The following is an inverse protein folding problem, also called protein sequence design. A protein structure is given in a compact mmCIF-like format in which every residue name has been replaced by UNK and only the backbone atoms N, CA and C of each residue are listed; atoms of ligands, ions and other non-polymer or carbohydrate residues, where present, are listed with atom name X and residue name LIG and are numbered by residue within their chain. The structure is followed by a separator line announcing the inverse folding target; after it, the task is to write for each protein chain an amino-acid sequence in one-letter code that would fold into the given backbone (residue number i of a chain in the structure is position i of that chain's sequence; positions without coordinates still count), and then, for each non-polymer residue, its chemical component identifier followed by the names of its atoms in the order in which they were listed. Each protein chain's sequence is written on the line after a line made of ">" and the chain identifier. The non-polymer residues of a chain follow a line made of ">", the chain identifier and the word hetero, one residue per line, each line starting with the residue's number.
data_IF_004507529002
#
_entry.id   IF_004507529002
#
_cell.length_a   1.000
_cell.length_b   1.000
_cell.length_c   1.000
_cell.angle_alpha   90.00
_cell.angle_beta   90.00
_cell.angle_gamma   90.00
#
_symmetry.space_group_name_H-M   'P 1'
#
loop_
_entity.id
_entity.type
_entity.pdbx_description
1 polymer ?
#
# COMPACT_ATOMS: atom_id res chain seq x y z
N UNK A 1 6.54 15.18 -22.06
CA UNK A 1 6.23 13.96 -20.93
C UNK A 1 7.18 13.11 -21.87
N UNK A 2 7.66 12.11 -21.12
CA UNK A 2 9.13 11.65 -21.87
C UNK A 2 8.87 10.26 -22.30
N UNK A 3 7.43 9.77 -21.48
CA UNK A 3 6.89 7.96 -22.15
C UNK A 3 5.69 8.26 -22.90
N UNK A 4 5.30 9.02 -23.69
CA UNK A 4 3.84 9.37 -23.86
C UNK A 4 2.81 7.79 -23.81
N UNK A 5 3.35 6.76 -24.86
CA UNK A 5 3.42 5.16 -25.23
C UNK A 5 2.26 5.00 -23.94
N UNK A 6 3.23 4.82 -23.02
CA UNK A 6 3.65 4.17 -21.82
C UNK A 6 2.47 4.86 -20.66
N UNK A 7 2.38 5.78 -20.44
CA UNK A 7 1.71 6.69 -19.75
C UNK A 7 -0.04 7.03 -20.51
N UNK A 8 0.14 6.78 -22.23
CA UNK A 8 -1.58 6.56 -22.23
C UNK A 8 -2.47 5.37 -21.83
N UNK A 9 -1.30 3.92 -21.87
CA UNK A 9 -2.13 2.63 -21.66
C UNK A 9 -1.54 2.10 -20.19
N UNK A 10 -0.99 2.95 -18.91
CA UNK A 10 -0.56 2.84 -17.90
C UNK A 10 0.19 1.82 -17.53
N UNK A 11 1.46 2.01 -18.40
CA UNK A 11 2.42 1.06 -18.37
C UNK A 11 4.00 1.77 -18.16
N UNK A 12 4.37 0.72 -17.68
CA UNK A 12 5.90 0.90 -17.03
C UNK A 12 6.70 1.22 -18.62
N UNK A 13 6.46 0.64 -19.75
CA UNK A 13 7.43 0.18 -20.63
C UNK A 13 6.76 1.03 -21.79
N UNK A 14 7.81 1.62 -22.70
CA UNK A 14 7.46 2.47 -23.82
C UNK A 14 6.94 1.07 -25.13
N UNK A 15 6.70 1.67 -25.99
CA UNK A 15 5.80 1.07 -27.29
C UNK A 15 6.93 -0.11 -27.83
N UNK A 16 8.26 0.20 -27.58
CA UNK A 16 9.37 -0.97 -27.78
C UNK A 16 9.08 -2.15 -27.06
N UNK A 17 8.84 -1.93 -25.65
CA UNK A 17 8.36 -2.64 -24.94
C UNK A 17 9.39 -2.71 -23.54
N UNK A 18 10.63 -1.47 -23.86
CA UNK A 18 11.42 -1.20 -22.99
C UNK A 18 10.69 -0.18 -21.55
N UNK A 19 12.12 -0.77 -20.46
CA UNK A 19 11.93 -0.39 -19.26
C UNK A 19 12.60 0.70 -19.48
N UNK A 20 12.47 2.20 -19.56
CA UNK A 20 12.47 3.37 -19.78
C UNK A 20 14.41 3.31 -18.45
N UNK A 21 13.42 3.22 -17.32
CA UNK A 21 14.17 3.40 -16.39
C UNK A 21 15.30 1.65 -15.94
N UNK A 22 15.25 1.17 -17.01
CA UNK A 22 16.24 -0.02 -16.98
C UNK A 22 17.18 -0.02 -18.52
N UNK A 23 17.36 1.24 -18.64
CA UNK A 23 17.74 1.99 -19.98
C UNK A 23 19.23 2.55 -19.71
N UNK A 24 19.77 3.20 -18.80
CA UNK A 24 20.48 3.98 -18.39
C UNK A 24 22.06 3.95 -18.69
N UNK A 25 22.28 2.57 -19.05
CA UNK A 25 23.60 1.99 -20.02
C UNK A 25 23.55 2.40 -21.27
N UNK A 26 22.68 1.11 -21.83
CA UNK A 26 22.63 1.26 -23.34
C UNK A 26 22.17 2.04 -24.35
N UNK A 27 20.73 3.15 -23.47
CA UNK A 27 20.25 4.13 -23.95
C UNK A 27 19.74 3.15 -25.53
N UNK A 28 19.41 2.80 -25.28
CA UNK A 28 18.63 1.92 -26.58
C UNK A 28 17.37 2.37 -27.48
N UNK A 29 16.45 3.06 -26.23
CA UNK A 29 15.76 4.12 -26.36
C UNK A 29 15.55 5.62 -26.86
N UNK A 30 14.72 5.73 -27.17
CA UNK A 30 14.38 7.28 -27.87
C UNK A 30 14.85 8.18 -26.81
N UNK A 31 13.72 7.43 -25.51
CA UNK A 31 13.37 8.31 -24.49
C UNK A 31 14.09 8.32 -23.34
N UNK A 32 15.12 7.21 -23.52
CA UNK A 32 16.81 7.25 -22.56
C UNK A 32 17.37 7.97 -23.15
N UNK A 33 17.55 8.03 -24.42
CA UNK A 33 18.61 9.48 -25.11
C UNK A 33 18.16 10.92 -24.70
N UNK A 34 16.96 10.61 -24.85
CA UNK A 34 16.57 12.01 -24.43
C UNK A 34 17.02 12.60 -23.03
N UNK A 35 16.06 12.12 -22.00
CA UNK A 35 16.59 12.22 -20.72
C UNK A 35 18.16 11.92 -20.59
N UNK A 36 19.33 11.47 -21.10
CA UNK A 36 20.62 11.84 -20.73
C UNK A 36 20.78 12.82 -21.59
N UNK A 37 20.48 13.19 -22.53
CA UNK A 37 20.73 14.51 -23.14
C UNK A 37 20.32 15.91 -22.57
N UNK A 38 19.06 15.75 -22.33
CA UNK A 38 18.16 16.34 -21.45
C UNK A 38 19.18 16.96 -19.84
N UNK A 39 19.74 16.01 -19.56
CA UNK A 39 20.59 15.76 -17.88
C UNK A 39 21.87 16.28 -18.44
N UNK A 40 22.44 16.37 -19.63
CA UNK A 40 23.71 16.80 -19.58
C UNK A 40 23.71 17.97 -20.20
N UNK A 41 22.71 18.60 -20.98
CA UNK A 41 22.64 19.76 -21.13
C UNK A 41 22.57 20.98 -20.35
N UNK A 42 21.90 20.27 -19.11
CA UNK A 42 21.67 21.23 -17.65
C UNK A 42 22.62 21.24 -16.78
N UNK A 43 23.19 20.42 -16.43
CA UNK A 43 24.44 20.35 -16.01
C UNK A 43 24.00 20.72 -14.24
N UNK A 44 22.88 19.88 -13.83
CA UNK A 44 22.11 20.43 -12.56
C UNK A 44 23.26 19.60 -11.62
N UNK A 45 23.10 20.47 -10.36
CA UNK A 45 23.83 19.85 -9.21
C UNK A 45 22.77 19.29 -8.53
N UNK A 46 21.54 19.30 -8.57
CA UNK A 46 20.72 18.31 -7.54
C UNK A 46 19.74 17.53 -8.81
N UNK A 47 18.78 17.12 -8.64
CA UNK A 47 17.25 16.28 -9.16
C UNK A 47 17.06 15.57 -8.00
N UNK A 48 15.64 15.32 -8.43
CA UNK A 48 14.60 14.60 -8.06
C UNK A 48 13.98 13.90 -8.74
N UNK A 49 14.03 12.65 -8.20
CA UNK A 49 13.67 10.93 -8.73
C UNK A 49 12.37 10.71 -7.81
N UNK A 50 11.06 11.05 -8.50
CA UNK A 50 9.79 10.92 -7.90
C UNK A 50 9.30 9.47 -8.11
N UNK A 51 8.60 9.06 -7.15
CA UNK A 51 8.14 7.51 -7.80
C UNK A 51 6.83 7.24 -6.48
N UNK A 52 6.27 6.08 -6.04
CA UNK A 52 5.65 6.24 -5.51
C UNK A 52 5.64 4.46 -4.92
N UNK A 53 5.31 4.56 -4.18
CA UNK A 53 6.16 2.58 -3.34
C UNK A 53 4.56 2.12 -2.88
N UNK A 54 4.92 1.11 -2.38
CA UNK A 54 3.59 0.16 -1.92
C UNK A 54 3.10 0.77 -0.49
N UNK A 55 1.58 1.18 -0.31
CA UNK A 55 1.24 1.38 1.08
C UNK A 55 1.65 0.44 2.35
N UNK A 56 2.35 -0.56 2.07
CA UNK A 56 2.36 -1.68 3.01
C UNK A 56 4.20 -1.65 3.55
N UNK A 57 4.69 -0.78 2.99
CA UNK A 57 6.06 -0.16 3.46
C UNK A 57 5.75 0.39 4.98
N UNK A 58 6.19 -0.19 5.82
CA UNK A 58 6.38 0.50 7.04
C UNK A 58 8.18 0.97 7.22
N UNK A 59 8.19 2.14 8.41
CA UNK A 59 9.65 2.34 9.11
C UNK A 59 9.92 1.62 10.14
N UNK A 60 11.22 0.52 9.82
CA UNK A 60 11.30 -0.46 9.95
C UNK A 60 11.42 -1.01 11.66
N UNK A 61 10.72 -1.93 11.81
CA UNK A 61 10.42 -2.46 13.56
C UNK A 61 9.30 -1.51 14.14
N UNK A 62 8.58 -1.11 13.20
CA UNK A 62 7.46 -0.02 14.13
C UNK A 62 5.99 -0.39 13.13
N UNK A 63 5.17 -0.09 13.73
CA UNK A 63 3.79 0.01 13.33
C UNK A 63 3.24 1.24 12.20
N UNK A 64 4.04 2.13 11.61
CA UNK A 64 4.38 3.13 11.56
C UNK A 64 4.15 3.32 9.83
N UNK A 65 3.66 3.42 9.23
CA UNK A 65 4.07 3.15 7.88
C UNK A 65 4.95 4.43 7.08
N UNK A 66 6.21 4.20 6.48
CA UNK A 66 6.92 4.88 5.65
C UNK A 66 6.00 5.52 4.61
N UNK A 67 5.49 7.04 4.51
CA UNK A 67 4.85 7.57 4.31
C UNK A 67 5.60 8.38 3.23
N UNK A 68 6.64 8.59 3.68
CA UNK A 68 7.75 8.97 2.63
C UNK A 68 8.66 8.30 2.96
N UNK A 69 9.62 7.53 2.04
CA UNK A 69 10.91 6.99 1.55
C UNK A 69 11.78 7.99 1.48
N UNK A 70 13.32 8.02 1.42
CA UNK A 70 14.54 8.20 0.78
C UNK A 70 15.14 8.06 0.48
N UNK A 71 15.81 8.28 -0.27
CA UNK A 71 17.52 7.22 -0.60
C UNK A 71 18.59 8.74 -1.61
N UNK A 72 19.56 8.78 -0.90
CA UNK A 72 20.69 9.17 -2.06
C UNK A 72 21.55 7.95 -2.57
N UNK A 73 20.88 7.61 -4.24
CA UNK A 73 21.29 6.38 -4.46
C UNK A 73 22.81 6.39 -4.70
N UNK A 74 22.74 4.80 -4.62
CA UNK A 74 24.56 4.42 -4.66
C UNK A 74 25.24 4.70 -6.47
N UNK A 75 26.11 4.86 -6.69
CA UNK A 75 26.74 4.95 -8.09
C UNK A 75 27.83 3.86 -8.28
N UNK A 76 27.78 3.04 -7.05
CA UNK A 76 28.47 2.02 -7.77
C UNK A 76 28.45 0.61 -6.64
N UNK A 77 28.91 -0.40 -6.32
CA UNK A 77 28.36 -1.75 -6.24
C UNK A 77 29.10 -1.67 -4.45
N UNK A 78 30.18 -0.70 -4.30
CA UNK A 78 30.30 -0.21 -3.00
C UNK A 78 29.69 0.07 -2.05
N UNK A 79 29.04 1.27 -2.25
CA UNK A 79 28.29 1.95 -1.84
C UNK A 79 28.45 3.03 -1.12
N UNK A 80 29.92 3.62 -2.12
CA UNK A 80 30.64 4.79 -1.45
C UNK A 80 29.98 6.03 -1.45
N UNK A 81 30.36 6.64 -0.52
CA UNK A 81 29.76 7.88 -0.42
C UNK A 81 31.23 9.29 -1.05
N UNK A 82 30.68 9.56 -1.96
CA UNK A 82 31.48 10.94 -2.79
C UNK A 82 30.65 12.30 -2.11
N UNK A 83 31.33 13.40 -3.29
CA UNK A 83 31.20 14.70 -2.14
C UNK A 83 29.48 14.17 -3.00
N UNK A 84 29.16 14.10 -4.15
CA UNK A 84 27.92 14.44 -4.51
C UNK A 84 26.52 13.30 -4.22
N UNK A 85 27.20 12.03 -3.67
CA UNK A 85 25.95 11.36 -2.46
C UNK A 85 26.11 12.14 -1.51
N UNK A 86 26.90 12.16 -1.18
CA UNK A 86 27.08 13.10 0.30
C UNK A 86 25.90 14.29 0.18
N UNK A 87 26.25 15.41 -0.70
CA UNK A 87 25.39 16.44 -0.75
C UNK A 87 24.07 15.95 -0.86
N UNK A 88 23.29 15.25 -1.61
CA UNK A 88 22.23 14.07 -1.73
C UNK A 88 21.66 13.90 0.20
N UNK A 89 22.49 12.87 0.27
CA UNK A 89 22.05 12.67 2.08
C UNK A 89 21.70 13.51 2.73
N UNK A 90 22.55 14.75 2.80
CA UNK A 90 23.05 16.11 3.96
C UNK A 90 21.45 16.91 3.68
N UNK A 91 20.66 16.84 2.73
CA UNK A 91 19.13 17.56 2.21
C UNK A 91 18.47 16.56 2.44
N UNK A 92 18.25 15.38 2.50
CA UNK A 92 17.75 14.36 2.73
C UNK A 92 17.47 14.26 4.15
N UNK A 93 18.50 14.83 5.14
CA UNK A 93 18.31 14.86 6.36
C UNK A 93 17.39 16.18 6.76
N UNK A 94 17.62 16.71 6.00
CA UNK A 94 16.50 18.28 6.62
C UNK A 94 14.95 18.05 6.24
N UNK A 95 15.26 17.19 5.04
CA UNK A 95 13.98 17.10 4.46
C UNK A 95 12.99 15.96 5.83
N UNK A 96 14.03 15.26 6.27
CA UNK A 96 13.19 14.37 6.81
C UNK A 96 13.03 14.72 8.53
N UNK A 97 13.62 15.83 8.91
CA UNK A 97 13.23 16.58 9.94
C UNK A 97 12.16 17.59 10.15
N UNK A 98 12.18 18.10 8.58
CA UNK A 98 10.58 18.84 8.31
C UNK A 98 9.28 18.08 8.59
N UNK A 99 10.17 16.81 7.88
CA UNK A 99 8.43 16.31 7.84
C UNK A 99 8.00 15.15 9.51
N UNK A 100 9.22 14.91 10.22
CA UNK A 100 8.93 14.48 11.38
C UNK A 100 8.02 15.54 12.03
N UNK A 101 8.25 16.53 12.10
CA UNK A 101 7.06 17.70 12.47
C UNK A 101 5.39 17.47 12.00
N UNK A 102 5.15 16.69 11.17
CA UNK A 102 4.04 16.91 10.44
C UNK A 102 3.49 14.77 10.65
N UNK A 103 4.20 14.16 9.94
CA UNK A 103 4.32 12.93 10.17
C UNK A 103 5.30 12.11 10.75
N UNK A 104 5.08 12.16 12.36
CA UNK A 104 6.27 11.89 13.24
C UNK A 104 6.58 10.13 13.23
N UNK A 105 7.72 9.40 12.84
CA UNK A 105 8.24 8.09 12.41
C UNK A 105 7.20 7.43 11.01
N UNK A 106 6.97 8.30 10.84
CA UNK A 106 6.54 8.22 9.64
C UNK A 106 7.63 8.08 7.87
N UNK A 107 8.81 8.21 7.96
CA UNK A 107 10.10 8.34 7.52
C UNK A 107 10.60 7.06 7.44
N UNK A 108 10.74 6.77 5.93
CA UNK A 108 11.91 5.50 5.91
C UNK A 108 12.72 6.01 5.02
N UNK A 109 14.11 5.19 5.21
CA UNK A 109 14.88 4.99 4.38
C UNK A 109 15.15 4.03 3.06
N UNK A 110 14.91 4.72 1.92
CA UNK A 110 14.60 3.71 0.88
C UNK A 110 16.37 1.79 0.46
N UNK A 111 15.99 1.10 0.24
CA UNK A 111 17.51 0.42 -0.30
C UNK A 111 18.18 0.77 -1.05
N UNK A 112 19.43 1.21 -0.85
CA UNK A 112 20.41 1.75 -1.81
C UNK A 112 21.72 0.91 -2.72
N UNK A 113 20.63 -0.34 -2.50
CA UNK A 113 21.58 -1.53 -3.41
C UNK A 113 21.64 -0.78 -5.20
N UNK A 114 23.05 -0.58 -5.47
CA UNK A 114 23.05 -0.27 -7.07
C UNK A 114 22.38 -1.14 -8.21
N UNK A 115 21.76 -0.24 -8.80
CA UNK A 115 21.47 -0.90 -10.03
C UNK A 115 21.76 -0.01 -11.44
N UNK A 116 22.79 -0.98 -11.92
CA UNK A 116 23.63 0.17 -13.11
C UNK A 116 22.70 0.42 -14.51
N UNK A 117 21.29 0.25 -14.84
CA UNK A 117 21.08 -0.14 -15.76
C UNK A 117 19.73 1.32 -15.57
N UNK A 118 20.02 1.90 -13.88
CA UNK A 118 18.61 2.76 -13.78
C UNK A 118 19.50 4.19 -14.01
N UNK A 119 18.29 4.63 -13.81
CA UNK A 119 18.26 6.49 -14.70
C UNK A 119 18.76 7.21 -13.07
N UNK A 120 18.16 6.86 -11.87
CA UNK A 120 19.08 7.08 -10.79
C UNK A 120 20.12 6.99 -10.16
N UNK A 121 20.15 5.96 -10.65
CA UNK A 121 21.65 5.51 -10.41
C UNK A 121 23.14 5.92 -11.16
N UNK A 122 22.41 6.24 -12.40
CA UNK A 122 23.42 6.69 -13.39
C UNK A 122 23.31 8.05 -12.82
N UNK A 123 22.32 8.70 -12.55
CA UNK A 123 21.92 10.57 -13.05
C UNK A 123 23.27 11.12 -11.69
N UNK A 124 22.68 9.98 -10.45
CA UNK A 124 23.89 10.51 -9.25
C UNK A 124 25.02 10.25 -9.72
N UNK A 125 25.65 8.99 -10.60
CA UNK A 125 26.90 8.60 -11.02
C UNK A 125 27.76 9.61 -12.12
N UNK A 126 26.69 10.48 -12.87
CA UNK A 126 26.80 11.40 -14.05
C UNK A 126 27.65 12.90 -13.06
N UNK A 127 26.98 12.54 -11.64
CA UNK A 127 27.26 14.20 -11.04
C UNK A 127 26.37 14.90 -10.59
N UNK A 128 25.21 14.93 -10.88
CA UNK A 128 23.77 15.38 -10.11
C UNK A 128 23.26 14.65 -9.13
N UNK A 129 23.35 15.16 -7.58
CA UNK A 129 22.93 14.83 -6.19
C UNK A 129 21.28 14.41 -6.13
N UNK A 130 21.45 13.71 -6.90
CA UNK A 130 19.86 12.74 -6.73
C UNK A 130 19.29 12.72 -5.43
N UNK A 131 17.86 13.27 -5.28
CA UNK A 131 17.38 13.03 -3.90
C UNK A 131 15.82 11.88 -4.70
N UNK A 132 15.75 10.40 -4.18
CA UNK A 132 14.95 9.73 -4.67
C UNK A 132 13.85 9.80 -3.60
N UNK A 133 12.66 10.34 -3.84
CA UNK A 133 11.63 9.77 -2.72
C UNK A 133 10.51 9.23 -3.47
N UNK A 134 10.40 8.12 -2.38
CA UNK A 134 9.24 7.15 -2.93
C UNK A 134 8.16 7.51 -2.25
N UNK A 135 6.61 7.39 -2.45
CA UNK A 135 5.92 8.17 -1.65
C UNK A 135 4.76 6.83 -1.22
N UNK A 136 4.53 6.54 -0.22
CA UNK A 136 4.10 5.44 0.01
C UNK A 136 2.44 5.66 1.20
N UNK A 137 1.92 5.03 1.86
CA UNK A 137 0.92 5.00 2.22
C UNK A 137 0.45 6.21 3.47
N UNK A 138 -0.63 6.84 3.78
CA UNK A 138 -0.71 7.38 4.76
C UNK A 138 -2.30 6.96 5.39
N UNK A 139 -2.74 6.87 6.54
CA UNK A 139 -3.73 6.40 7.42
C UNK A 139 -4.86 7.11 6.99
N UNK A 140 -5.93 6.79 6.54
CA UNK A 140 -7.22 7.22 5.58
C UNK A 140 -7.31 8.45 4.74
N UNK A 141 -5.73 7.86 4.06
CA UNK A 141 -5.59 9.06 2.82
C UNK A 141 -5.74 8.22 1.75
N UNK A 142 -7.12 7.65 1.02
CA UNK A 142 -6.82 6.91 0.53
C UNK A 142 -6.22 7.81 -1.36
N UNK A 143 -6.83 9.23 -1.35
CA UNK A 143 -6.35 9.93 -2.74
C UNK A 143 -5.24 10.36 -2.54
N UNK A 144 -4.11 10.52 -1.54
CA UNK A 144 -3.00 10.55 -0.93
C UNK A 144 -2.82 12.32 -1.05
N UNK A 145 -3.91 13.03 -0.32
CA UNK A 145 -3.75 14.17 -0.53
C UNK A 145 -3.08 14.48 0.52
N UNK A 146 -2.85 14.15 2.02
CA UNK A 146 -1.82 14.22 3.05
C UNK A 146 -0.37 14.06 2.36
N UNK A 147 -0.17 12.77 1.81
CA UNK A 147 0.75 12.89 1.13
C UNK A 147 1.77 13.56 0.06
N UNK A 148 0.95 14.14 -0.65
CA UNK A 148 1.05 15.23 -1.87
C UNK A 148 1.30 16.45 -1.02
N UNK A 149 0.96 16.85 0.10
CA UNK A 149 1.08 17.97 0.87
C UNK A 149 2.52 17.57 1.58
N UNK A 150 2.63 16.52 1.66
CA UNK A 150 4.43 15.97 2.78
C UNK A 150 5.28 16.17 1.43
N UNK A 151 5.00 15.69 0.41
CA UNK A 151 5.99 16.13 -0.81
C UNK A 151 5.97 17.47 -1.08
N UNK A 152 5.49 18.22 -1.33
CA UNK A 152 5.13 19.36 -1.58
C UNK A 152 6.27 20.26 -0.78
N UNK A 153 6.14 19.85 0.43
CA UNK A 153 6.93 20.69 1.82
C UNK A 153 8.15 20.63 1.95
N UNK A 154 8.03 19.00 1.72
CA UNK A 154 9.49 18.28 1.90
C UNK A 154 10.44 18.63 0.86
N UNK A 155 9.98 18.77 -0.58
CA UNK A 155 10.70 19.17 -2.35
C UNK A 155 10.83 21.10 -1.42
N UNK A 156 9.70 21.53 -1.03
CA UNK A 156 9.88 23.26 -0.52
C UNK A 156 11.06 23.26 0.37
N UNK A 157 11.26 22.67 1.05
CA UNK A 157 12.67 22.15 1.80
C UNK A 157 13.95 22.34 1.45
N UNK A 158 13.77 21.08 0.61
CA UNK A 158 15.08 20.58 0.06
C UNK A 158 15.38 21.97 -0.89
N UNK A 159 14.23 22.64 -1.40
CA UNK A 159 14.85 23.73 -2.71
C UNK A 159 15.60 24.69 -1.46
N UNK A 160 14.90 25.23 -0.55
CA UNK A 160 15.57 26.31 0.27
C UNK A 160 16.39 25.95 0.89
N UNK A 161 17.10 24.31 1.38
CA UNK A 161 18.08 24.47 1.75
C UNK A 161 19.17 24.36 0.73
N UNK A 162 19.23 24.04 -0.28
CA UNK A 162 19.84 24.13 -1.70
C UNK A 162 20.52 25.73 -1.79
N UNK A 163 19.18 26.45 -1.88
CA UNK A 163 19.90 27.62 -2.45
C UNK A 163 20.50 28.60 -1.37
N UNK A 164 19.79 28.14 -0.09
CA UNK A 164 20.95 29.14 1.18
C UNK A 164 22.10 27.86 1.33
N UNK A 165 22.40 26.83 0.60
CA UNK A 165 23.84 25.89 0.88
C UNK A 165 23.76 25.47 2.58
N UNK A 166 22.35 25.46 2.88
CA UNK A 166 22.03 25.15 4.53
C UNK A 166 22.67 23.63 4.55
N UNK A 167 22.27 23.01 3.63
CA UNK A 167 22.64 20.88 3.94
C UNK A 167 24.08 21.16 4.20
N UNK A 168 24.95 22.35 3.45
CA UNK A 168 26.50 22.35 4.01
C UNK A 168 27.06 21.88 5.42
N UNK A 169 25.76 22.27 6.24
CA UNK A 169 26.33 22.43 7.54
C UNK A 169 25.76 21.28 8.47
N UNK A 170 25.31 20.32 7.58
CA UNK A 170 24.76 18.83 8.25
C UNK A 170 25.52 17.85 8.59
N UNK A 171 25.33 17.20 9.58
CA UNK A 171 26.55 16.05 9.62
C UNK A 171 25.59 14.83 8.42
N UNK A 172 26.50 14.10 7.88
CA UNK A 172 26.09 13.24 7.10
C UNK A 172 25.83 12.04 7.78
N UNK A 173 26.53 11.67 8.99
CA UNK A 173 26.11 10.51 9.91
C UNK A 173 23.92 10.39 10.28
N UNK A 174 23.50 11.33 10.54
CA UNK A 174 22.78 11.70 10.60
C UNK A 174 21.32 11.70 9.80
N UNK A 175 22.01 11.13 8.54
CA UNK A 175 21.53 10.12 7.49
C UNK A 175 20.46 8.43 7.70
N UNK A 176 21.52 8.22 7.96
CA UNK A 176 22.12 6.64 8.98
C UNK A 176 21.22 6.75 9.92
N UNK A 177 21.08 7.58 10.76
CA UNK A 177 19.42 7.04 11.57
C UNK A 177 18.46 7.11 10.85
N UNK A 178 17.91 7.58 10.38
CA UNK A 178 17.11 7.70 9.61
C UNK A 178 16.46 5.84 9.18
N UNK A 179 15.50 5.72 9.66
CA UNK A 179 14.88 3.96 9.89
C UNK A 179 15.15 3.67 8.39
N UNK A 180 15.38 1.89 7.95
CA UNK A 180 15.27 1.61 6.41
C UNK A 180 13.62 1.88 6.51
N UNK A 181 13.33 1.49 5.46
CA UNK A 181 11.90 0.88 5.05
C UNK A 181 11.76 -0.52 5.22
N UNK A 182 10.78 -1.14 5.77
CA UNK A 182 10.49 -2.54 5.45
C UNK A 182 9.28 -2.71 5.13
N UNK A 183 8.59 -3.75 4.17
CA UNK A 183 7.51 -4.14 4.15
C UNK A 183 6.67 -5.28 4.77
N UNK A 184 5.91 -4.64 5.87
CA UNK A 184 5.63 -5.63 6.92
C UNK A 184 4.36 -5.22 7.26
N UNK A 185 3.22 -4.15 6.58
CA UNK A 185 2.12 -4.08 6.94
C UNK A 185 1.26 -4.76 6.04
N UNK A 186 0.15 -4.69 6.98
CA UNK A 186 -1.31 -5.12 6.32
C UNK A 186 -2.43 -4.13 6.85
N UNK A 187 -3.21 -4.37 5.76
CA UNK A 187 -4.77 -3.64 5.84
C UNK A 187 -5.79 -3.67 7.21
N UNK A 188 -5.70 -5.16 7.30
CA UNK A 188 -6.09 -5.71 8.89
C UNK A 188 -5.32 -7.13 9.18
N UNK A 189 -4.72 -6.69 10.44
CA UNK A 189 -4.53 -8.00 10.80
C UNK A 189 -5.05 -8.45 11.86
N UNK A 190 -5.64 -9.73 11.68
CA UNK A 190 -6.15 -10.66 12.91
C UNK A 190 -5.32 -11.61 13.48
N UNK A 191 -4.80 -11.40 14.78
CA UNK A 191 -4.07 -12.15 15.94
C UNK A 191 -5.11 -13.06 16.67
N UNK A 192 -4.11 -14.06 16.97
CA UNK A 192 -4.10 -15.14 17.74
C UNK A 192 -5.42 -16.07 17.51
N UNK A 193 -6.61 -15.89 16.16
CA UNK A 193 -7.69 -16.48 15.70
C UNK A 193 -7.83 -17.63 15.72
N UNK A 194 -8.76 -18.48 16.30
CA UNK A 194 -9.04 -19.89 15.74
C UNK A 194 -9.87 -20.64 14.82
N UNK A 195 -8.76 -21.36 14.28
CA UNK A 195 -9.24 -22.01 12.78
C UNK A 195 -9.40 -23.45 13.24
N UNK A 196 -10.79 -23.78 12.83
CA UNK A 196 -11.05 -25.43 12.59
C UNK A 196 -10.75 -26.24 11.82
N UNK A 197 -9.91 -27.41 11.53
CA UNK A 197 -9.82 -27.44 9.75
C UNK A 197 -9.75 -29.14 10.30
N UNK A 198 -10.81 -29.93 10.10
CA UNK A 198 -10.28 -31.68 10.00
C UNK A 198 -10.38 -32.23 11.31
N UNK A 199 -11.58 -31.63 12.44
CA UNK A 199 -11.65 -32.08 13.50
C UNK A 199 -10.66 -31.18 14.12
N UNK A 200 -9.42 -30.49 13.82
CA UNK A 200 -8.59 -30.02 14.89
C UNK A 200 -8.57 -28.58 14.69
N UNK A 201 -8.17 -27.78 15.88
CA UNK A 201 -7.92 -26.55 16.36
C UNK A 201 -6.52 -25.97 16.14
N UNK A 202 -6.51 -25.16 14.99
CA UNK A 202 -5.40 -23.76 15.13
C UNK A 202 -5.92 -22.77 15.23
N UNK A 203 -4.50 -22.01 16.06
CA UNK A 203 -4.34 -20.65 16.51
C UNK A 203 -3.53 -20.39 15.42
N UNK A 204 -3.88 -19.56 14.70
CA UNK A 204 -3.18 -18.09 14.00
C UNK A 204 -3.49 -17.06 13.45
N UNK A 205 -2.58 -16.09 12.98
CA UNK A 205 -2.69 -15.29 12.28
C UNK A 205 -2.89 -14.69 10.96
N UNK A 206 -3.95 -13.95 10.68
CA UNK A 206 -4.28 -13.32 9.33
C UNK A 206 -3.69 -11.91 9.21
N UNK A 207 -2.93 -12.05 8.02
CA UNK A 207 -2.72 -10.79 7.14
C UNK A 207 -3.44 -10.35 6.25
N UNK A 208 -3.58 -9.27 6.03
CA UNK A 208 -5.03 -9.10 4.64
C UNK A 208 -4.58 -7.59 4.21
N UNK A 209 -4.75 -7.94 2.97
CA UNK A 209 -4.44 -6.62 1.99
C UNK A 209 -5.71 -6.48 1.03
N UNK A 210 -6.14 -4.87 0.84
CA UNK A 210 -6.87 -4.37 0.28
C UNK A 210 -6.59 -4.28 -1.75
N UNK A 211 -6.39 -4.58 -2.39
CA UNK A 211 -6.11 -4.64 -3.91
C UNK A 211 -7.36 -3.60 -4.47
N UNK A 212 -7.01 -2.52 -4.87
CA UNK A 212 -7.36 -1.57 -5.91
C UNK A 212 -7.80 -2.15 -7.57
N UNK A 213 -9.25 -2.77 -7.65
CA UNK A 213 -9.41 -3.34 -9.17
C UNK A 213 -10.40 -1.77 -9.58
N UNK A 214 -10.08 -1.74 -10.63
CA UNK A 214 -10.75 -0.60 -12.11
C UNK A 214 -12.32 -1.49 -12.50
N UNK A 215 -13.22 -0.31 -12.25
CA UNK A 215 -14.07 -0.70 -12.74
C UNK A 215 -13.41 -0.65 -14.94
N UNK A 216 -14.21 -0.70 -15.23
CA UNK A 216 -14.35 -1.55 -17.09
C UNK A 216 -14.23 -0.37 -18.03
N UNK A 217 -14.04 1.23 -16.96
CA UNK A 217 -14.38 2.63 -17.85
C UNK A 217 -12.64 3.09 -17.22
N UNK A 218 -11.57 2.33 -16.42
CA UNK A 218 -11.39 3.14 -15.40
C UNK A 218 -10.97 4.55 -14.81
N UNK A 219 -12.36 4.81 -14.71
CA UNK A 219 -13.27 6.02 -13.71
C UNK A 219 -13.55 6.19 -12.24
N UNK A 220 -13.49 4.44 -12.37
CA UNK A 220 -13.60 4.24 -10.43
C UNK A 220 -12.99 3.17 -10.57
N UNK A 221 -12.53 2.96 -9.12
CA UNK A 221 -12.36 1.41 -8.48
C UNK A 221 -13.18 1.15 -7.37
N UNK A 222 -12.94 -0.24 -7.04
CA UNK A 222 -13.55 -1.18 -6.03
C UNK A 222 -11.99 -1.73 -5.14
N UNK A 223 -12.29 -2.27 -3.69
CA UNK A 223 -11.27 -3.09 -3.17
C UNK A 223 -11.45 -4.29 -3.10
N UNK A 224 -10.61 -4.73 -3.76
CA UNK A 224 -10.79 -6.45 -3.36
C UNK A 224 -9.75 -6.86 -2.13
N UNK A 225 -10.34 -7.51 -1.25
CA UNK A 225 -9.26 -7.73 -0.04
C UNK A 225 -8.51 -9.41 -0.30
N UNK A 226 -7.54 -9.60 -0.12
CA UNK A 226 -7.11 -10.52 0.06
C UNK A 226 -6.14 -11.56 1.28
N UNK A 227 -6.14 -12.18 1.26
CA UNK A 227 -5.57 -13.02 2.48
C UNK A 227 -4.02 -12.77 2.07
N UNK A 228 -2.70 -12.13 2.46
CA UNK A 228 -1.69 -12.66 1.65
C UNK A 228 -0.75 -13.39 2.58
N UNK A 229 -1.22 -13.49 3.87
CA UNK A 229 -0.20 -14.60 4.47
C UNK A 229 -0.89 -15.18 6.06
N UNK A 230 -0.73 -16.67 6.18
CA UNK A 230 -1.13 -17.02 7.48
C UNK A 230 0.13 -17.38 8.47
N UNK A 231 -0.64 -17.69 10.06
CA UNK A 231 0.47 -18.21 10.74
C UNK A 231 1.14 -17.53 11.82
N UNK A 232 2.50 -17.13 11.54
CA UNK A 232 2.92 -16.26 12.90
C UNK A 232 3.42 -14.83 12.34
N UNK A 233 2.70 -14.08 12.30
CA UNK A 233 2.96 -12.93 12.15
C UNK A 233 3.36 -11.61 12.82
N UNK A 234 4.58 -12.33 14.05
CA UNK A 234 4.42 -11.22 14.96
C UNK A 234 5.57 -10.51 14.97
N UNK A 235 5.87 -10.36 13.54
CA UNK A 235 6.83 -9.39 13.38
C UNK A 235 6.12 -8.44 11.95
N UNK A 236 4.94 -8.27 11.88
CA UNK A 236 4.18 -7.80 10.72
C UNK A 236 2.71 -6.97 12.11
N UNK A 237 2.92 -6.01 10.91
CA UNK A 237 2.11 -4.85 12.11
C UNK A 237 0.48 -4.74 10.45
N UNK A 238 -0.50 -4.43 11.28
CA UNK A 238 -1.88 -3.82 10.61
C UNK A 238 -2.49 -2.41 10.82
N UNK A 239 -2.29 -1.86 9.45
CA UNK A 239 -3.10 -0.26 9.49
C UNK A 239 -4.45 -0.45 11.03
N UNK A 240 -5.01 -1.76 10.40
CA UNK A 240 -5.88 -1.62 11.53
C UNK A 240 -5.44 -3.09 12.56
N UNK A 241 -5.35 -3.66 13.84
CA UNK A 241 -5.38 -5.09 14.14
C UNK A 241 -6.50 -5.33 15.04
N UNK A 242 -6.84 -6.65 14.84
CA UNK A 242 -7.90 -7.12 15.83
C UNK A 242 -7.48 -8.20 16.93
N UNK A 243 -7.09 -7.99 17.99
CA UNK A 243 -6.43 -9.30 19.11
C UNK A 243 -7.53 -10.10 19.02
N UNK A 244 -7.42 -11.16 17.99
CA UNK A 244 -8.98 -12.51 18.23
C UNK A 244 -8.33 -13.64 18.98
N UNK A 245 -7.66 -13.38 20.77
CA UNK A 245 -7.61 -14.23 21.13
C UNK A 245 -8.37 -14.63 21.96
N UNK A 246 -9.35 -16.34 21.75
CA UNK A 246 -10.11 -17.03 22.38
C UNK A 246 -11.54 -16.80 21.12
N UNK A 247 -11.09 -16.16 19.90
CA UNK A 247 -12.28 -15.89 19.29
C UNK A 247 -12.33 -17.30 18.38
N UNK A 248 -13.09 -17.48 17.08
CA UNK A 248 -13.35 -18.79 16.37
C UNK A 248 -13.75 -18.60 14.92
N UNK A 249 -13.03 -18.24 13.93
CA UNK A 249 -13.70 -18.14 12.57
C UNK A 249 -14.93 -19.32 12.43
N UNK A 250 -15.99 -18.26 11.53
CA UNK A 250 -17.25 -19.30 11.49
C UNK A 250 -17.62 -18.57 10.32
N UNK A 251 -17.42 -20.25 8.96
CA UNK A 251 -17.54 -20.07 7.96
C UNK A 251 -19.06 -19.33 7.88
N UNK A 252 -19.16 -17.96 6.91
CA UNK A 252 -20.54 -17.65 6.93
C UNK A 252 -21.64 -18.31 5.91
N UNK A 253 -22.80 -18.24 5.83
CA UNK A 253 -24.11 -18.86 5.11
C UNK A 253 -24.49 -17.91 4.29
N UNK A 254 -25.21 -18.48 2.92
CA UNK A 254 -25.92 -17.38 1.98
C UNK A 254 -27.40 -17.24 2.64
N UNK A 255 -27.79 -16.09 2.40
CA UNK A 255 -29.26 -15.66 3.02
C UNK A 255 -30.15 -15.48 1.81
N UNK A 256 -30.83 -16.40 1.31
CA UNK A 256 -31.57 -16.19 0.30
C UNK A 256 -32.88 -15.10 0.99
N UNK A 257 -32.98 -13.72 0.10
CA UNK A 257 -34.16 -12.80 0.50
C UNK A 257 -35.47 -13.59 0.01
N UNK A 258 -36.48 -12.81 0.29
CA UNK A 258 -37.85 -12.95 0.29
C UNK A 258 -38.49 -12.29 -0.75
N UNK A 259 -39.35 -12.31 -1.88
CA UNK A 259 -39.84 -11.42 -2.84
C UNK A 259 -40.32 -9.92 -2.27
N UNK A 260 -39.15 -9.38 -3.01
CA UNK A 260 -39.48 -7.65 -2.59
C UNK A 260 -38.60 -7.50 -1.49
N UNK A 261 -37.73 -7.90 -0.81
CA UNK A 261 -36.86 -7.61 0.46
C UNK A 261 -36.04 -6.70 -0.26
N UNK A 262 -35.97 -5.90 0.36
CA UNK A 262 -34.52 -5.15 0.36
C UNK A 262 -32.95 -5.17 0.97
N UNK A 263 -32.44 -4.83 0.51
CA UNK A 263 -31.12 -4.94 1.27
C UNK A 263 -30.81 -3.69 2.36
N UNK A 264 -31.15 -3.30 3.23
CA UNK A 264 -30.74 -2.28 3.97
C UNK A 264 -29.30 -2.81 5.32
N UNK A 265 -28.79 -1.64 5.76
CA UNK A 265 -27.99 -1.82 6.46
C UNK A 265 -28.41 -2.43 8.26
N UNK A 266 -29.59 -2.51 8.61
CA UNK A 266 -30.17 -2.58 9.70
C UNK A 266 -30.40 -4.34 9.81
N UNK A 267 -30.97 -4.48 8.24
CA UNK A 267 -30.81 -6.26 8.00
C UNK A 267 -30.01 -6.69 7.83
N UNK A 268 -28.82 -6.12 7.24
CA UNK A 268 -27.66 -6.65 7.25
C UNK A 268 -26.78 -7.40 8.45
N UNK A 269 -26.66 -6.37 9.25
CA UNK A 269 -26.62 -6.27 11.04
C UNK A 269 -26.88 -7.50 11.36
N UNK A 270 -28.18 -7.56 11.18
CA UNK A 270 -28.98 -8.60 11.63
C UNK A 270 -28.67 -10.50 11.40
N UNK A 271 -28.38 -10.05 9.43
CA UNK A 271 -28.00 -11.39 9.52
C UNK A 271 -26.87 -11.95 9.94
N UNK A 272 -26.48 -10.45 10.00
CA UNK A 272 -24.39 -11.31 10.35
C UNK A 272 -24.81 -12.06 11.44
N UNK A 273 -24.90 -11.02 12.63
CA UNK A 273 -25.55 -11.60 13.73
C UNK A 273 -25.99 -13.37 14.00
N UNK A 274 -26.63 -13.63 12.88
CA UNK A 274 -26.91 -15.07 12.81
C UNK A 274 -26.44 -15.44 11.87
N UNK A 275 -24.98 -15.47 11.28
CA UNK A 275 -24.04 -16.28 10.66
C UNK A 275 -23.83 -16.45 8.83
N UNK A 276 -25.17 -15.42 8.64
CA UNK A 276 -24.97 -14.75 7.13
C UNK A 276 -24.15 -13.87 6.50
N UNK A 277 -23.77 -14.19 5.76
CA UNK A 277 -22.20 -13.34 4.91
C UNK A 277 -22.31 -12.80 3.68
N UNK A 278 -23.38 -13.48 3.11
CA UNK A 278 -23.56 -13.70 1.59
C UNK A 278 -25.32 -13.05 1.69
N UNK A 279 -25.74 -12.06 0.82
CA UNK A 279 -26.54 -11.94 0.00
C UNK A 279 -26.82 -12.08 -1.33
N UNK A 280 -28.27 -13.12 -1.64
CA UNK A 280 -28.47 -13.91 -3.08
C UNK A 280 -29.10 -12.55 -3.48
N UNK A 281 -28.77 -11.62 -4.23
CA UNK A 281 -29.17 -10.58 -4.91
C UNK A 281 -28.75 -10.61 -6.28
N UNK A 282 -29.65 -9.37 -6.65
CA UNK A 282 -29.28 -9.09 -8.91
C UNK A 282 -27.78 -8.03 -8.23
N UNK A 283 -27.13 -7.94 -9.32
CA UNK A 283 -25.32 -7.51 -9.03
C UNK A 283 -25.94 -6.11 -9.16
N UNK A 284 -27.22 -5.77 -9.64
CA UNK A 284 -27.52 -4.12 -10.06
C UNK A 284 -28.02 -3.64 -8.63
N UNK A 285 -27.13 -3.38 -7.34
CA UNK A 285 -27.46 -2.40 -6.67
C UNK A 285 -27.11 -1.36 -6.41
N UNK A 286 -26.62 -0.63 -7.72
CA UNK A 286 -26.14 0.96 -7.92
C UNK A 286 -24.92 1.05 -6.91
N UNK A 287 -24.94 2.23 -6.89
CA UNK A 287 -23.76 3.07 -5.86
C UNK A 287 -23.91 2.13 -4.46
N UNK A 288 -24.84 2.05 -3.81
CA UNK A 288 -25.81 1.49 -3.00
C UNK A 288 -24.97 0.34 -2.39
N UNK A 289 -24.52 -0.18 -3.57
CA UNK A 289 -24.07 -2.09 -3.66
C UNK A 289 -23.01 -1.96 -2.59
N UNK A 290 -22.06 -1.15 -3.32
CA UNK A 290 -20.44 -1.17 -2.11
C UNK A 290 -20.16 -0.99 -1.34
N UNK A 291 -21.09 -0.08 -0.35
CA UNK A 291 -21.64 0.05 0.67
C UNK A 291 -22.40 -0.86 1.51
N UNK A 292 -22.47 -1.78 1.34
CA UNK A 292 -23.78 -2.86 1.82
C UNK A 292 -22.48 -3.70 2.28
N UNK A 293 -23.07 -4.50 3.89
CA UNK A 293 -21.92 -4.89 5.13
C UNK A 293 -22.16 -6.39 4.40
N UNK A 294 -22.58 -7.01 3.70
CA UNK A 294 -22.41 -8.35 2.90
C UNK A 294 -22.12 -8.76 1.56
N UNK A 295 -21.35 -9.48 1.35
CA UNK A 295 -21.39 -9.84 -0.12
C UNK A 295 -22.48 -10.19 -0.98
N UNK A 296 -22.60 -9.53 -2.12
CA UNK A 296 -23.82 -9.74 -2.59
C UNK A 296 -23.12 -11.25 -4.00
N UNK A 297 -23.82 -11.71 -3.82
CA UNK A 297 -23.91 -13.36 -4.67
C UNK A 297 -24.77 -13.11 -5.78
N UNK A 298 -24.63 -13.67 -7.06
CA UNK A 298 -25.93 -13.98 -8.01
C UNK A 298 -26.17 -15.54 -7.79
N UNK A 299 -27.01 -16.11 -8.30
CA UNK A 299 -27.70 -17.26 -8.24
C UNK A 299 -26.94 -18.36 -8.97
N UNK A 300 -25.78 -18.04 -9.50
CA UNK A 300 -24.70 -18.71 -9.81
C UNK A 300 -23.69 -18.89 -8.89
N UNK A 301 -23.50 -18.79 -7.67
CA UNK A 301 -22.75 -19.01 -6.76
C UNK A 301 -23.52 -19.99 -6.24
N UNK A 302 -21.71 -20.28 -5.88
CA UNK A 302 -21.76 -21.99 -5.21
C UNK A 302 -20.46 -21.54 -4.10
N UNK A 303 -21.26 -21.76 -2.28
CA UNK A 303 -20.64 -21.58 -1.50
C UNK A 303 -19.79 -23.09 -1.47
N UNK A 304 -18.39 -22.51 -1.49
CA UNK A 304 -17.43 -23.38 -1.60
C UNK A 304 -17.28 -24.12 -0.11
N UNK A 305 -16.64 -25.26 0.08
CA UNK A 305 -15.82 -25.31 1.40
C UNK A 305 -15.39 -24.71 1.83
N UNK A 306 -15.49 -24.13 3.44
CA UNK A 306 -14.41 -22.57 3.53
C UNK A 306 -13.30 -23.60 4.16
N UNK A 307 -11.88 -22.58 3.44
CA UNK A 307 -10.77 -23.38 4.08
C UNK A 307 -10.04 -21.72 3.58
N UNK A 308 -9.08 -21.74 4.65
CA UNK A 308 -8.36 -20.51 4.80
C UNK A 308 -7.17 -20.73 4.07
N UNK A 309 -6.43 -19.89 2.73
CA UNK A 309 -5.34 -20.00 2.17
C UNK A 309 -5.11 -18.44 1.73
N UNK A 310 -3.88 -18.56 1.04
CA UNK A 310 -3.08 -16.88 0.81
C UNK A 310 -4.05 -16.79 -1.06
N UNK A 311 -4.57 -15.54 -0.86
CA UNK A 311 -5.38 -15.70 -1.94
C UNK A 311 -7.08 -15.28 -1.91
N UNK A 312 -7.19 -16.32 -1.03
CA UNK A 312 -8.41 -16.35 -0.43
C UNK A 312 -9.31 -14.37 -0.23
N UNK A 313 -10.41 -14.16 -0.90
CA UNK A 313 -11.49 -13.20 -0.22
C UNK A 313 -11.54 -13.48 0.97
N UNK A 314 -11.44 -12.70 2.25
CA UNK A 314 -11.47 -13.06 3.45
C UNK A 314 -13.24 -12.48 3.86
N UNK A 315 -13.61 -13.49 3.67
CA UNK A 315 -15.33 -13.01 4.03
C UNK A 315 -15.80 -14.71 5.09
N UNK A 316 -15.89 -13.84 6.34
CA UNK A 316 -15.89 -15.00 7.52
C UNK A 316 -16.86 -14.42 8.86
N UNK A 317 -17.61 -14.62 9.99
CA UNK A 317 -17.35 -14.38 11.08
C UNK A 317 -17.06 -14.81 12.23
N UNK A 318 -16.28 -13.94 13.17
CA UNK A 318 -16.10 -14.16 14.15
C UNK A 318 -16.70 -14.52 15.28
N UNK A 319 -17.16 -15.57 16.11
CA UNK A 319 -17.54 -15.91 17.27
C UNK A 319 -16.51 -16.24 18.92
N UNK A 320 -16.90 -15.81 19.60
CA UNK A 320 -16.51 -15.50 20.87
C UNK A 320 -18.20 -16.19 22.22
N UNK A 321 -17.40 -17.18 22.86
CA UNK A 321 -17.90 -18.04 24.38
C UNK A 321 -19.80 -18.36 23.07
N UNK A 322 -19.72 -18.95 22.21
CA UNK A 322 -20.51 -18.84 20.95
C UNK A 322 -21.47 -18.04 20.20
N UNK A 323 -21.05 -16.63 20.84
CA UNK A 323 -22.01 -14.98 20.33
C UNK A 323 -20.84 -14.58 19.17
N UNK A 324 -21.70 -14.74 18.10
CA UNK A 324 -21.16 -13.95 16.98
C UNK A 324 -20.96 -12.58 17.40
N UNK A 325 -19.92 -12.14 17.32
CA UNK A 325 -19.96 -10.14 17.51
C UNK A 325 -19.28 -9.81 16.56
N UNK A 326 -18.03 -9.88 15.65
CA UNK A 326 -17.69 -9.05 14.17
C UNK A 326 -17.84 -10.64 13.44
N UNK A 327 -17.82 -9.56 12.64
CA UNK A 327 -17.40 -10.21 11.24
C UNK A 327 -16.47 -9.45 10.27
N UNK A 328 -15.76 -10.62 9.03
CA UNK A 328 -14.85 -10.03 8.12
C UNK A 328 -15.66 -10.10 6.69
N UNK A 329 -15.71 -8.99 6.30
CA UNK A 329 -16.49 -8.88 4.78
C UNK A 329 -15.53 -7.88 3.53
N UNK A 330 -15.23 -9.21 2.82
CA UNK A 330 -14.08 -8.23 1.72
C UNK A 330 -13.15 -7.81 2.39
N UNK A 331 -12.95 -8.63 3.37
CA UNK A 331 -11.55 -7.77 4.34
C UNK A 331 -11.74 -6.78 5.22
N UNK A 332 -12.98 -6.13 5.20
CA UNK A 332 -13.36 -5.12 6.49
C UNK A 332 -13.85 -5.84 7.45
N UNK A 333 -13.12 -5.19 8.51
CA UNK A 333 -13.49 -5.81 9.82
C UNK A 333 -14.74 -4.98 10.62
N UNK A 334 -15.87 -6.02 10.87
CA UNK A 334 -16.97 -5.16 11.45
C UNK A 334 -17.23 -5.35 13.14
N UNK A 335 -17.48 -4.59 13.43
CA UNK A 335 -17.58 -4.75 15.46
C UNK A 335 -19.30 -4.90 15.04
N UNK A 336 -20.23 -5.93 15.38
CA UNK A 336 -21.63 -6.10 15.27
C UNK A 336 -22.26 -5.21 16.29
N UNK A 337 -21.84 -4.93 17.30
CA UNK A 337 -21.87 -4.39 18.75
C UNK A 337 -22.20 -2.34 18.53
N UNK A 338 -21.36 -2.46 17.93
CA UNK A 338 -21.26 -0.94 17.01
C UNK A 338 -21.90 -0.80 15.55
N UNK A 339 -22.91 -0.10 16.46
CA UNK A 339 -23.42 0.77 14.88
C UNK A 339 -22.38 2.03 13.73
N UNK A 340 -21.90 1.55 12.66
CA UNK A 340 -21.13 2.32 11.93
C UNK A 340 -20.19 1.40 11.83
N UNK A 341 -19.39 1.33 10.35
CA UNK A 341 -18.37 1.56 9.41
C UNK A 341 -18.79 1.81 7.72
N UNK A 342 -18.34 2.79 7.69
CA UNK A 342 -18.15 3.40 6.13
C UNK A 342 -17.40 1.55 5.71
N UNK A 343 -18.51 1.00 4.95
CA UNK A 343 -17.36 0.01 3.99
C UNK A 343 -17.35 0.96 3.03
N UNK A 344 -15.83 0.79 2.56
CA UNK A 344 -15.86 0.82 1.00
C UNK A 344 -15.68 -0.11 0.15
N UNK A 345 -15.75 -0.13 -0.72
CA UNK A 345 -16.10 -1.10 -1.71
C UNK A 345 -15.97 -2.65 -1.70
N UNK A 346 -17.05 -3.03 -1.19
CA UNK A 346 -17.85 -4.39 -1.17
C UNK A 346 -17.91 -4.89 -2.64
N UNK A 347 -16.95 -6.50 -3.16
CA UNK A 347 -17.32 -7.06 -3.71
C UNK A 347 -18.43 -7.76 -3.61
N UNK A 348 -18.79 -8.35 -4.91
CA UNK A 348 -19.62 -8.53 -6.09
C UNK A 348 -19.51 -9.97 -6.66
N UNK A 349 -19.83 -10.76 -5.69
CA UNK A 349 -19.10 -12.14 -6.36
C UNK A 349 -19.78 -12.72 -7.53
N UNK A 350 -19.54 -12.81 -8.49
CA UNK A 350 -20.42 -13.25 -10.01
C UNK A 350 -20.22 -14.47 -10.14
#
# INVERSE_FOLDING_TARGET
>A
MLNPDGAEVFTRRNTLGIDINRDALDLASPEGRTLKSVRDSLEADFGFNLHDQSKYYNAERTDKPATLSYLAPAYNYEKDINEVRGNAMKVIVLMNELVQGFAPGQVGRYNDDFEPRAFGDNIQKWGTSTILIESGGFLNDAEKQEIRKLNYVSILAALYSIATKSYEKIDLAAYEKIPQNDRKLFDLKIEDVQYELLGNTYTLDIGVHYLEVDNASHSEYFTKAQIMDLGDLSTYYGYETMRAKGYKIIPGKIYTPKKGEQPTKEKAYSLLKKGYVYWLGPLAMGDNGFNFPMQVVSNKFVLPDFRLYVGLNPSFLLSKDGVISHAVVNGYLIDLQKESSAFRNAIFLR
#
